data_IF_742603754681
#
_entry.id   IF_742603754681
#
_cell.length_a   1.000
_cell.length_b   1.000
_cell.length_c   1.000
_cell.angle_alpha   90.00
_cell.angle_beta   90.00
_cell.angle_gamma   90.00
#
_symmetry.space_group_name_H-M   'P 1'
#
loop_
_entity.id
_entity.type
_entity.pdbx_description
1 polymer ?
#
# COMPACT_ATOMS: atom_id res chain seq x y z
N UNK A 1 -1.76 17.13 -7.46
CA UNK A 1 -1.72 17.15 -6.01
C UNK A 1 -2.11 15.43 -6.22
N UNK A 2 -1.40 14.38 -5.67
CA UNK A 2 -1.31 13.09 -5.69
C UNK A 2 -2.58 12.82 -4.47
N UNK A 3 -4.01 12.69 -5.42
CA UNK A 3 -4.83 12.12 -4.67
C UNK A 3 -4.90 10.37 -3.94
N UNK A 4 -4.90 10.69 -2.69
CA UNK A 4 -4.71 10.01 -1.57
C UNK A 4 -6.23 9.06 -1.69
N UNK A 5 -6.36 8.05 -2.35
CA UNK A 5 -8.08 7.41 -2.63
C UNK A 5 -7.26 5.98 -2.44
N UNK A 6 -8.70 5.27 -1.85
CA UNK A 6 -8.60 4.12 -1.67
C UNK A 6 -8.22 3.10 -3.06
N UNK A 7 -7.15 2.15 -2.79
CA UNK A 7 -6.79 1.21 -3.58
C UNK A 7 -6.07 1.48 -4.23
N UNK A 8 -5.00 3.08 -3.84
CA UNK A 8 -3.64 3.70 -4.34
C UNK A 8 -2.60 2.65 -3.85
N UNK A 9 -1.58 2.64 -4.49
CA UNK A 9 -0.48 1.37 -4.34
C UNK A 9 0.26 2.62 -3.63
N UNK A 10 1.15 2.53 -2.43
CA UNK A 10 2.01 3.26 -1.77
C UNK A 10 3.31 2.30 -1.51
N UNK A 11 4.46 3.02 -1.25
CA UNK A 11 5.70 3.05 -0.90
C UNK A 11 5.91 3.30 0.63
N UNK A 12 6.40 2.59 1.59
CA UNK A 12 6.87 2.82 2.56
C UNK A 12 8.17 3.65 3.04
N UNK A 13 8.39 5.17 2.49
CA UNK A 13 9.76 5.65 2.74
C UNK A 13 10.33 5.73 4.11
N UNK A 14 9.81 5.11 5.21
CA UNK A 14 10.88 5.30 6.78
C UNK A 14 9.56 3.98 7.72
N UNK A 15 10.81 3.55 8.35
CA UNK A 15 10.67 2.26 9.34
C UNK A 15 11.18 0.82 9.40
N UNK A 16 10.38 0.55 10.07
CA UNK A 16 10.98 -1.59 9.97
C UNK A 16 10.45 -1.74 8.30
N UNK A 17 9.64 -1.12 7.52
CA UNK A 17 8.85 -1.92 6.24
C UNK A 17 9.00 -0.81 5.21
N UNK A 18 10.76 -0.13 5.41
CA UNK A 18 11.02 1.03 4.61
C UNK A 18 11.43 0.12 3.37
N UNK A 19 11.19 0.87 2.07
CA UNK A 19 10.94 0.28 0.82
C UNK A 19 10.00 -0.63 0.40
N UNK A 20 8.81 -1.30 1.35
CA UNK A 20 8.18 -1.95 0.85
C UNK A 20 6.94 -1.26 0.62
N UNK A 21 6.21 -2.08 -0.18
CA UNK A 21 4.74 -1.54 -1.26
C UNK A 21 3.02 -1.80 -0.12
N UNK A 22 2.47 -1.11 0.16
CA UNK A 22 1.29 -0.95 0.88
C UNK A 22 0.48 -0.51 -0.12
N UNK A 23 -0.99 -1.21 -0.13
CA UNK A 23 -2.33 -0.58 -0.54
C UNK A 23 -3.12 0.19 0.18
N UNK A 24 -3.90 1.17 0.14
CA UNK A 24 -4.75 2.04 1.05
C UNK A 24 -6.17 1.36 1.15
N UNK A 25 -6.62 0.48 2.12
CA UNK A 25 -7.74 0.25 2.35
C UNK A 25 -8.79 0.78 2.72
N UNK A 26 -8.78 1.89 3.45
CA UNK A 26 -9.32 2.83 4.49
C UNK A 26 -8.73 3.88 4.61
N UNK A 27 -9.46 5.32 4.71
CA UNK A 27 -9.21 6.83 5.28
C UNK A 27 -9.89 7.35 6.11
N UNK A 28 -8.92 6.83 7.62
CA UNK A 28 -9.53 7.27 8.95
C UNK A 28 -9.58 8.23 9.55
N UNK A 29 -8.57 9.14 8.84
CA UNK A 29 -8.46 10.79 9.06
C UNK A 29 -7.69 11.76 8.02
N UNK A 30 -7.73 12.67 7.68
CA UNK A 30 -6.96 13.62 6.63
C UNK A 30 -5.65 13.18 7.02
N UNK A 31 -4.68 12.73 8.16
CA UNK A 31 -3.32 12.06 8.08
C UNK A 31 -3.19 10.86 8.43
N UNK A 32 -3.96 10.39 8.09
CA UNK A 32 -3.76 8.76 8.66
C UNK A 32 -5.09 8.00 7.93
N UNK A 33 -4.18 6.53 7.35
CA UNK A 33 -4.89 5.89 6.35
C UNK A 33 -4.60 4.14 7.51
N UNK A 34 -5.30 3.93 6.93
CA UNK A 34 -5.52 1.86 7.02
C UNK A 34 -4.75 1.47 5.80
N UNK A 35 -3.22 1.13 6.06
CA UNK A 35 -2.81 0.10 4.84
C UNK A 35 -3.07 -1.36 5.30
N UNK A 36 -3.48 -2.13 4.39
CA UNK A 36 -2.48 -3.66 4.02
C UNK A 36 -1.97 -3.57 3.07
N UNK A 37 -1.06 -4.81 3.54
CA UNK A 37 -0.53 -5.26 2.50
C UNK A 37 -0.34 -6.84 2.46
N UNK A 38 -1.08 -7.86 1.60
CA UNK A 38 -0.96 -9.49 2.40
C UNK A 38 0.60 -9.88 2.49
N UNK A 39 0.29 -10.32 3.31
CA UNK A 39 1.52 -10.88 4.15
C UNK A 39 2.15 -11.92 3.78
N UNK A 40 1.92 -12.50 2.53
CA UNK A 40 2.23 -13.33 1.52
C UNK A 40 3.09 -12.60 0.54
N UNK A 41 2.81 -11.32 0.47
CA UNK A 41 3.38 -10.98 -1.00
C UNK A 41 4.56 -9.61 -0.33
N UNK A 42 4.03 -8.73 0.93
CA UNK A 42 4.82 -7.69 0.89
C UNK A 42 5.37 -7.25 2.45
N UNK A 43 4.50 -8.37 3.21
CA UNK A 43 4.89 -8.81 4.57
C UNK A 43 4.46 -7.74 5.57
N UNK A 44 3.63 -7.10 4.70
CA UNK A 44 2.86 -5.63 5.45
C UNK A 44 1.71 -5.91 6.61
N UNK A 45 2.06 -5.47 7.82
CA UNK A 45 0.26 -5.88 8.49
C UNK A 45 -0.60 -4.84 8.57
N UNK A 46 -1.55 -5.07 8.09
CA UNK A 46 -2.65 -4.38 7.81
C UNK A 46 -2.74 -3.42 9.48
N UNK A 47 -2.28 -2.32 9.33
CA UNK A 47 -2.03 -0.89 10.32
C UNK A 47 -2.64 -0.04 10.04
N UNK A 48 -2.77 0.73 11.07
CA UNK A 48 -2.63 2.48 10.87
C UNK A 48 -1.47 3.15 10.46
N UNK A 49 -1.47 4.04 9.40
CA UNK A 49 0.30 4.90 9.21
C UNK A 49 -0.38 6.53 8.69
N UNK A 50 0.56 6.98 9.28
CA UNK A 50 0.29 8.54 8.76
C UNK A 50 0.85 8.61 7.16
N UNK A 51 0.31 9.15 6.22
CA UNK A 51 0.37 9.79 5.11
C UNK A 51 2.03 10.28 4.84
N UNK A 52 2.44 10.87 5.47
CA UNK A 52 3.74 11.55 5.35
C UNK A 52 4.71 10.33 5.48
N UNK A 53 4.68 9.39 5.63
CA UNK A 53 5.50 8.07 5.60
C UNK A 53 5.18 7.58 4.24
N UNK A 54 3.98 8.07 3.46
CA UNK A 54 3.63 7.12 2.33
C UNK A 54 4.11 7.57 0.87
N UNK A 55 4.78 7.46 -0.01
CA UNK A 55 4.83 8.03 -0.73
C UNK A 55 4.03 7.01 -2.09
N UNK A 56 2.80 7.75 -2.69
CA UNK A 56 2.00 7.18 -3.62
C UNK A 56 2.37 6.99 -4.95
N UNK A 57 2.00 5.98 -5.51
CA UNK A 57 2.43 5.70 -6.97
C UNK A 57 1.12 5.97 -7.88
N UNK A 58 1.61 5.94 -8.88
CA UNK A 58 0.49 5.82 -10.15
C UNK A 58 0.01 4.50 -10.53
N UNK A 59 -0.07 3.85 -9.41
CA UNK A 59 -1.17 2.44 -9.68
C UNK A 59 -2.26 2.50 -8.56
N UNK A 60 -3.41 2.43 -9.34
CA UNK A 60 -4.78 2.11 -8.97
C UNK A 60 -5.00 1.13 -8.69
N UNK A 61 -5.71 0.51 -7.98
CA UNK A 61 -6.54 -1.16 -7.78
C UNK A 61 -7.77 -0.43 -7.15
N UNK A 62 -8.69 -1.44 -8.18
CA UNK A 62 -10.04 -0.86 -8.00
C UNK A 62 -10.82 -1.58 -6.85
N UNK A 63 -10.52 -1.24 -5.73
CA UNK A 63 -11.04 -1.83 -3.89
C UNK A 63 -11.92 -0.85 -3.50
N UNK A 64 -12.61 -1.56 -2.53
CA UNK A 64 -13.52 -0.95 -2.22
C UNK A 64 -13.60 -0.51 -0.60
N UNK A 65 -13.73 0.17 0.00
CA UNK A 65 -13.44 1.10 1.47
C UNK A 65 -14.01 -0.52 2.61
N UNK A 66 -12.68 -0.96 3.03
CA UNK A 66 -12.54 -1.52 4.29
C UNK A 66 -12.61 -3.62 3.83
N UNK A 67 -12.19 -3.31 2.54
CA UNK A 67 -11.80 -4.57 2.03
C UNK A 67 -11.00 -5.84 3.06
N UNK A 68 -11.21 -7.22 2.30
CA UNK A 68 -10.42 -8.08 3.17
C UNK A 68 -9.09 -8.84 2.86
N UNK A 69 -8.51 -9.09 3.28
CA UNK A 69 -7.00 -9.65 2.66
C UNK A 69 -7.20 -10.35 1.71
N UNK A 70 -8.03 -11.44 1.71
CA UNK A 70 -8.50 -11.99 0.71
C UNK A 70 -8.81 -11.31 -0.76
N UNK A 71 -10.16 -10.25 -0.79
CA UNK A 71 -10.21 -9.34 -2.03
C UNK A 71 -8.85 -9.11 -2.45
N UNK A 72 -7.98 -8.22 -1.37
CA UNK A 72 -7.32 -7.45 -2.04
C UNK A 72 -6.14 -7.98 -2.92
N UNK A 73 -6.19 -9.32 -1.99
CA UNK A 73 -5.04 -10.42 -2.95
C UNK A 73 -5.37 -10.77 -4.33
N UNK A 74 -7.16 -11.01 -4.80
CA UNK A 74 -7.34 -11.47 -5.52
C UNK A 74 -7.59 -10.18 -6.58
N UNK A 75 -7.63 -8.80 -5.87
CA UNK A 75 -7.77 -7.87 -7.11
C UNK A 75 -6.07 -7.59 -7.48
N UNK A 76 -5.10 -7.83 -6.51
CA UNK A 76 -3.60 -7.64 -6.71
C UNK A 76 -3.17 -8.62 -7.77
N UNK A 77 -3.49 -10.00 -7.84
CA UNK A 77 -3.21 -10.71 -8.75
C UNK A 77 -3.89 -10.70 -10.10
N UNK A 78 -5.31 -9.92 -9.85
CA UNK A 78 -6.01 -9.49 -11.27
C UNK A 78 -5.38 -8.29 -12.39
N UNK A 79 -4.60 -7.53 -10.96
CA UNK A 79 -3.84 -6.28 -11.68
C UNK A 79 -2.27 -6.79 -12.03
N UNK A 80 -2.12 -7.94 -12.14
CA UNK A 80 -0.66 -8.43 -12.77
C UNK A 80 0.19 -7.67 -11.76
N UNK A 81 0.01 -7.07 -10.37
CA UNK A 81 0.90 -6.32 -9.61
C UNK A 81 1.86 -7.31 -8.48
N UNK A 82 1.97 -8.59 -9.12
CA UNK A 82 2.46 -9.18 -7.71
C UNK A 82 4.08 -8.79 -7.56
N UNK A 83 4.62 -8.98 -9.17
CA UNK A 83 6.31 -8.83 -9.34
C UNK A 83 6.91 -7.13 -9.11
N UNK A 84 5.64 -6.30 -8.96
CA UNK A 84 5.82 -4.93 -8.26
C UNK A 84 5.88 -5.31 -7.24
N UNK A 85 5.37 -5.74 -6.30
CA UNK A 85 4.77 -5.78 -5.12
C UNK A 85 5.82 -6.66 -4.20
N UNK A 86 6.11 -7.46 -4.17
CA UNK A 86 7.78 -8.51 -4.29
C UNK A 86 8.67 -7.79 -4.48
N UNK A 87 9.20 -6.83 -5.47
CA UNK A 87 10.55 -6.08 -5.72
C UNK A 87 10.33 -4.68 -3.84
N UNK A 88 11.44 -5.01 -3.07
CA UNK A 88 11.73 -4.19 -2.16
C UNK A 88 12.74 -3.01 -3.20
N UNK A 89 12.25 -1.52 -3.55
CA UNK A 89 12.53 -0.40 -3.96
C UNK A 89 13.76 -0.24 -2.74
N UNK A 90 15.17 -0.41 -3.29
CA UNK A 90 16.40 0.42 -1.98
C UNK A 90 15.90 2.14 -2.32
N UNK A 91 15.44 2.37 -1.43
CA UNK A 91 14.67 3.76 -1.57
C UNK A 91 16.36 4.04 -0.49
N UNK A 92 17.46 5.19 -1.88
CA UNK A 92 18.69 5.73 -1.36
C UNK A 92 18.31 6.88 -0.95
N UNK A 93 18.23 7.29 0.45
CA UNK A 93 17.90 8.83 0.94
C UNK A 93 19.94 8.71 0.78
N UNK A 94 19.59 9.50 -0.19
CA UNK A 94 21.04 10.52 -0.38
C UNK A 94 20.55 12.02 0.74
#
# INVERSE_FOLDING_TARGET
MPAIEIGRVCIKTTGKELGRKCVIVDIIDQNFVLITGPKSLSGVKRRRTNIKHLMPTDKIINIKKGDSDEEVLNQLKNSNLTDFMKTKEKIVLA
#
